data_IF_390328042564
#
_entry.id   IF_390328042564
#
_cell.length_a   1.000
_cell.length_b   1.000
_cell.length_c   1.000
_cell.angle_alpha   90.00
_cell.angle_beta   90.00
_cell.angle_gamma   90.00
#
_symmetry.space_group_name_H-M   'P 1'
#
loop_
_entity.id
_entity.type
_entity.pdbx_description
1 polymer ?
2 water ?
#
# COMPACT_ATOMS: atom_id res chain seq x y z
N UNK A 2 0.79 17.66 -9.22
CA UNK A 2 1.55 18.10 -8.01
C UNK A 2 0.66 18.92 -7.07
N UNK A 3 -0.33 19.60 -7.62
CA UNK A 3 -1.27 20.41 -6.82
C UNK A 3 -2.16 19.55 -5.94
N UNK A 4 -2.27 18.25 -6.26
CA UNK A 4 -3.08 17.31 -5.48
C UNK A 4 -2.37 16.82 -4.22
N UNK A 5 -1.12 17.23 -4.04
CA UNK A 5 -0.32 16.82 -2.90
C UNK A 5 0.04 18.03 -2.04
N UNK A 6 0.07 17.81 -0.73
CA UNK A 6 0.44 18.82 0.22
C UNK A 6 1.49 18.23 1.15
N UNK A 7 2.53 18.98 1.43
CA UNK A 7 3.55 18.56 2.36
C UNK A 7 3.07 18.89 3.77
N UNK A 8 3.28 17.97 4.70
CA UNK A 8 2.89 18.15 6.08
C UNK A 8 2.87 16.83 6.80
N UNK A 9 2.25 16.80 7.97
CA UNK A 9 2.10 15.55 8.70
C UNK A 9 0.87 14.83 8.15
N UNK A 10 1.13 13.72 7.45
CA UNK A 10 0.06 12.87 6.93
C UNK A 10 -0.26 11.83 7.99
N UNK A 11 -1.53 11.48 8.09
CA UNK A 11 -1.97 10.52 9.09
C UNK A 11 -3.09 9.65 8.55
N UNK A 12 -3.10 8.39 9.00
CA UNK A 12 -4.21 7.49 8.78
C UNK A 12 -4.69 6.96 10.13
N UNK A 13 -5.99 7.02 10.34
CA UNK A 13 -6.63 6.43 11.49
C UNK A 13 -7.56 5.34 11.01
N UNK A 14 -7.50 4.16 11.64
CA UNK A 14 -8.40 3.06 11.33
C UNK A 14 -9.19 2.68 12.57
N UNK A 15 -10.51 2.55 12.40
CA UNK A 15 -11.38 2.08 13.49
C UNK A 15 -12.24 0.94 12.97
N UNK A 16 -12.46 -0.08 13.78
CA UNK A 16 -13.35 -1.16 13.38
C UNK A 16 -14.39 -1.39 14.46
N UNK A 17 -15.53 -1.94 14.04
CA UNK A 17 -16.63 -2.27 14.94
C UNK A 17 -17.44 -3.42 14.35
N UNK A 18 -18.11 -4.17 15.21
CA UNK A 18 -19.01 -5.25 14.79
C UNK A 18 -18.56 -6.56 15.38
N UNK A 19 -18.76 -7.63 14.62
CA UNK A 19 -18.35 -8.97 15.02
C UNK A 19 -16.86 -9.13 14.68
N UNK A 20 -16.02 -8.38 15.38
CA UNK A 20 -14.60 -8.25 15.04
C UNK A 20 -13.84 -9.56 15.15
N UNK A 21 -14.30 -10.47 16.01
CA UNK A 21 -13.66 -11.79 16.13
C UNK A 21 -13.96 -12.70 14.94
N UNK A 22 -14.91 -12.32 14.08
CA UNK A 22 -15.28 -13.12 12.91
C UNK A 22 -14.53 -12.69 11.66
N UNK A 23 -13.73 -11.63 11.76
CA UNK A 23 -13.04 -11.07 10.60
C UNK A 23 -11.56 -10.88 10.88
N UNK A 24 -10.75 -11.09 9.85
CA UNK A 24 -9.33 -10.73 9.89
C UNK A 24 -9.14 -9.49 9.03
N UNK A 25 -8.60 -8.43 9.63
CA UNK A 25 -8.38 -7.16 8.95
C UNK A 25 -6.90 -6.83 9.00
N UNK A 26 -6.28 -6.72 7.85
CA UNK A 26 -4.86 -6.42 7.74
C UNK A 26 -4.67 -5.15 6.92
N UNK A 27 -3.68 -4.34 7.27
CA UNK A 27 -3.38 -3.15 6.49
C UNK A 27 -1.87 -3.02 6.23
N UNK A 28 -1.59 -2.39 5.10
CA UNK A 28 -0.24 -1.97 4.74
C UNK A 28 -0.27 -0.47 4.52
N UNK A 29 0.66 0.23 5.17
CA UNK A 29 0.70 1.68 5.17
C UNK A 29 2.09 2.15 4.73
N UNK A 30 2.13 3.15 3.87
CA UNK A 30 3.37 3.75 3.48
C UNK A 30 3.13 5.16 2.99
N UNK A 31 4.20 5.89 2.79
CA UNK A 31 4.11 7.22 2.21
C UNK A 31 5.39 7.58 1.52
N UNK A 32 5.47 8.84 1.08
CA UNK A 32 6.63 9.32 0.39
C UNK A 32 6.95 10.75 0.75
N UNK A 33 8.24 11.03 0.80
CA UNK A 33 8.73 12.39 0.79
C UNK A 33 9.68 12.54 -0.42
N UNK A 34 10.26 13.74 -0.58
CA UNK A 34 11.03 14.01 -1.79
C UNK A 34 12.31 13.17 -1.91
N UNK A 35 12.73 12.52 -0.81
CA UNK A 35 13.91 11.68 -0.79
C UNK A 35 13.72 10.19 -0.71
N UNK A 36 12.50 9.72 -0.53
CA UNK A 36 12.26 8.31 -0.36
C UNK A 36 10.98 7.97 0.38
N UNK A 37 10.82 6.68 0.72
CA UNK A 37 9.69 6.29 1.53
C UNK A 37 9.63 7.09 2.83
N UNK A 38 8.43 7.46 3.22
CA UNK A 38 8.23 8.29 4.40
C UNK A 38 8.50 7.53 5.69
N UNK A 39 9.11 8.21 6.64
CA UNK A 39 9.23 7.67 7.99
C UNK A 39 7.84 7.65 8.63
N UNK A 40 7.57 6.59 9.37
CA UNK A 40 6.25 6.35 9.96
C UNK A 40 6.36 6.23 11.49
N UNK A 41 5.30 6.65 12.16
CA UNK A 41 5.23 6.74 13.60
C UNK A 41 3.87 6.22 14.05
N UNK A 42 3.83 5.56 15.22
CA UNK A 42 2.59 5.03 15.77
C UNK A 42 1.80 6.08 16.57
N UNK A 43 0.73 5.65 17.23
CA UNK A 43 -0.16 6.57 17.94
C UNK A 43 0.50 7.30 19.12
N UNK A 44 1.61 6.75 19.62
CA UNK A 44 2.37 7.34 20.72
C UNK A 44 3.53 8.19 20.19
N UNK A 45 3.68 8.23 18.88
CA UNK A 45 4.76 9.00 18.26
C UNK A 45 6.07 8.25 18.16
N UNK A 46 6.05 6.96 18.46
CA UNK A 46 7.26 6.15 18.35
C UNK A 46 7.50 5.78 16.90
N UNK A 47 8.76 5.85 16.50
CA UNK A 47 9.16 5.49 15.16
C UNK A 47 8.98 4.01 14.90
N UNK A 48 8.30 3.66 13.82
CA UNK A 48 8.05 2.25 13.51
C UNK A 48 8.66 1.80 12.18
N UNK A 49 9.40 2.69 11.50
CA UNK A 49 10.15 2.30 10.29
C UNK A 49 9.63 3.09 9.09
N UNK A 50 10.02 2.70 7.89
CA UNK A 50 9.52 3.36 6.68
C UNK A 50 8.62 2.45 5.83
N UNK A 51 8.17 1.38 6.45
CA UNK A 51 7.06 0.58 5.94
C UNK A 51 6.34 0.05 7.17
N UNK A 52 5.08 -0.32 7.01
CA UNK A 52 4.29 -0.81 8.12
C UNK A 52 3.12 -1.66 7.64
N UNK A 53 2.98 -2.82 8.25
CA UNK A 53 1.78 -3.64 8.09
C UNK A 53 1.37 -4.13 9.45
N UNK A 54 0.08 -4.35 9.63
CA UNK A 54 -0.41 -4.83 10.90
C UNK A 54 -1.77 -5.47 10.70
N UNK A 55 -2.04 -6.51 11.48
CA UNK A 55 -3.41 -6.96 11.62
C UNK A 55 -4.07 -6.03 12.66
N UNK A 56 -5.28 -5.58 12.37
CA UNK A 56 -5.99 -4.65 13.26
C UNK A 56 -6.65 -5.50 14.33
N UNK A 57 -6.25 -5.33 15.58
CA UNK A 57 -6.81 -6.16 16.66
C UNK A 57 -7.28 -5.35 17.84
N UNK A 58 -7.35 -4.04 17.66
CA UNK A 58 -7.85 -3.15 18.67
C UNK A 58 -8.96 -2.33 18.02
N UNK A 59 -9.65 -1.52 18.82
CA UNK A 59 -10.69 -0.64 18.28
C UNK A 59 -10.14 0.47 17.36
N UNK A 60 -8.97 1.03 17.69
CA UNK A 60 -8.36 2.13 16.94
C UNK A 60 -6.86 1.99 16.78
N UNK A 61 -6.38 2.27 15.57
CA UNK A 61 -4.96 2.34 15.24
C UNK A 61 -4.71 3.61 14.45
N UNK A 62 -3.57 4.25 14.66
CA UNK A 62 -3.19 5.34 13.80
C UNK A 62 -1.72 5.28 13.48
N UNK A 63 -1.38 5.93 12.37
CA UNK A 63 -0.03 5.98 11.85
C UNK A 63 0.16 7.35 11.21
N UNK A 64 1.28 8.01 11.45
CA UNK A 64 1.54 9.29 10.81
C UNK A 64 2.97 9.38 10.34
N UNK A 65 3.23 10.41 9.55
CA UNK A 65 4.53 10.68 8.99
C UNK A 65 5.20 11.82 9.76
N UNK A 66 6.44 12.13 9.39
CA UNK A 66 7.03 13.40 9.75
C UNK A 66 6.45 14.49 8.84
N UNK A 67 6.88 15.72 9.04
CA UNK A 67 6.30 16.85 8.32
C UNK A 67 6.79 17.06 6.91
N UNK A 68 7.59 16.12 6.40
CA UNK A 68 8.13 16.22 5.04
C UNK A 68 7.35 15.41 4.02
N UNK A 69 6.41 14.59 4.47
CA UNK A 69 5.70 13.72 3.55
C UNK A 69 4.75 14.51 2.67
N UNK A 70 4.55 14.02 1.44
CA UNK A 70 3.56 14.63 0.56
C UNK A 70 2.46 13.67 0.15
N UNK A 71 2.52 12.44 0.65
CA UNK A 71 1.61 11.37 0.30
C UNK A 71 1.68 10.26 1.32
N UNK A 72 0.53 9.65 1.63
CA UNK A 72 0.44 8.50 2.50
C UNK A 72 -0.75 7.66 2.02
N UNK A 73 -0.58 6.35 2.08
CA UNK A 73 -1.55 5.37 1.60
C UNK A 73 -1.79 4.27 2.61
N UNK A 74 -3.00 3.72 2.63
CA UNK A 74 -3.34 2.58 3.44
C UNK A 74 -4.14 1.64 2.56
N UNK A 75 -3.63 0.43 2.40
CA UNK A 75 -4.33 -0.65 1.68
C UNK A 75 -4.66 -1.74 2.67
N UNK A 76 -5.88 -2.25 2.58
CA UNK A 76 -6.31 -3.26 3.53
C UNK A 76 -7.05 -4.42 2.92
N UNK A 77 -7.08 -5.50 3.68
CA UNK A 77 -7.91 -6.63 3.33
C UNK A 77 -8.73 -7.05 4.53
N UNK A 78 -9.94 -7.49 4.22
CA UNK A 78 -10.89 -7.96 5.19
C UNK A 78 -11.33 -9.33 4.73
N UNK A 79 -11.22 -10.32 5.61
CA UNK A 79 -11.60 -11.67 5.26
C UNK A 79 -12.33 -12.39 6.39
N UNK A 80 -13.12 -13.38 6.01
CA UNK A 80 -13.90 -14.18 6.97
C UNK A 80 -14.35 -15.48 6.35
N UNK A 81 -14.31 -16.55 7.14
CA UNK A 81 -14.92 -17.84 6.76
C UNK A 81 -16.10 -18.17 7.68
N UNK A 82 -16.57 -17.18 8.43
CA UNK A 82 -17.65 -17.38 9.41
C UNK A 82 -18.98 -17.70 8.74
N UNK A 83 -19.93 -18.16 9.54
CA UNK A 83 -21.31 -18.36 9.11
C UNK A 83 -21.90 -17.04 8.62
N UNK A 84 -22.98 -17.12 7.84
CA UNK A 84 -23.64 -15.93 7.30
C UNK A 84 -24.14 -15.01 8.42
N UNK A 85 -24.20 -13.70 8.15
CA UNK A 85 -24.81 -12.75 9.08
C UNK A 85 -23.89 -12.09 10.10
N UNK A 86 -22.58 -12.31 9.99
CA UNK A 86 -21.63 -11.57 10.80
C UNK A 86 -21.35 -10.22 10.14
N UNK A 87 -21.17 -9.18 10.96
CA UNK A 87 -21.13 -7.79 10.48
C UNK A 87 -19.89 -7.04 10.97
N UNK A 88 -19.25 -6.29 10.07
CA UNK A 88 -18.09 -5.48 10.44
C UNK A 88 -18.18 -4.08 9.83
N UNK A 89 -17.89 -3.10 10.68
CA UNK A 89 -17.68 -1.79 10.10
C UNK A 89 -16.24 -1.35 10.26
N UNK A 90 -15.75 -0.79 9.16
CA UNK A 90 -14.37 -0.28 9.08
C UNK A 90 -14.45 1.17 8.64
N UNK A 91 -13.79 2.06 9.39
CA UNK A 91 -13.60 3.45 8.99
C UNK A 91 -12.10 3.73 8.87
N UNK A 92 -11.69 4.30 7.74
CA UNK A 92 -10.31 4.72 7.55
C UNK A 92 -10.31 6.18 7.15
N UNK A 93 -9.61 7.03 7.92
CA UNK A 93 -9.62 8.45 7.70
C UNK A 93 -8.19 8.89 7.41
N UNK A 94 -8.03 9.69 6.36
CA UNK A 94 -6.75 10.26 5.99
C UNK A 94 -6.73 11.75 6.29
N UNK A 95 -5.64 12.22 6.89
CA UNK A 95 -5.47 13.61 7.28
C UNK A 95 -4.15 14.17 6.78
N UNK A 96 -4.12 15.48 6.59
CA UNK A 96 -2.89 16.23 6.49
C UNK A 96 -2.97 17.39 7.48
N UNK A 97 -2.02 17.46 8.41
CA UNK A 97 -2.00 18.49 9.45
C UNK A 97 -3.38 18.63 10.12
N UNK A 98 -3.95 17.48 10.49
CA UNK A 98 -5.21 17.39 11.24
C UNK A 98 -6.48 17.70 10.46
N UNK A 99 -6.34 18.07 9.18
CA UNK A 99 -7.49 18.26 8.32
C UNK A 99 -7.80 16.92 7.62
N UNK A 100 -9.07 16.51 7.66
CA UNK A 100 -9.49 15.30 6.99
C UNK A 100 -9.47 15.54 5.50
N UNK A 101 -8.77 14.69 4.76
CA UNK A 101 -8.71 14.86 3.31
C UNK A 101 -9.43 13.76 2.53
N UNK A 102 -9.53 12.57 3.10
CA UNK A 102 -10.34 11.47 2.54
C UNK A 102 -10.80 10.55 3.65
N UNK A 103 -11.84 9.79 3.36
CA UNK A 103 -12.44 8.90 4.32
C UNK A 103 -13.04 7.74 3.55
N UNK A 104 -12.85 6.54 4.09
CA UNK A 104 -13.51 5.36 3.59
C UNK A 104 -14.37 4.82 4.72
N UNK A 105 -15.62 4.51 4.39
CA UNK A 105 -16.50 3.84 5.32
C UNK A 105 -16.98 2.57 4.65
N UNK A 106 -16.81 1.45 5.33
CA UNK A 106 -17.13 0.15 4.79
C UNK A 106 -17.96 -0.61 5.81
N UNK A 107 -18.93 -1.34 5.29
CA UNK A 107 -19.73 -2.26 6.09
C UNK A 107 -19.72 -3.62 5.40
N UNK A 108 -19.36 -4.66 6.15
CA UNK A 108 -19.29 -6.01 5.59
C UNK A 108 -20.19 -6.93 6.38
N UNK A 109 -20.92 -7.80 5.66
CA UNK A 109 -21.82 -8.77 6.27
C UNK A 109 -21.63 -10.11 5.54
N UNK A 110 -21.22 -11.13 6.29
CA UNK A 110 -20.95 -12.44 5.67
C UNK A 110 -22.24 -13.08 5.20
N UNK A 111 -22.15 -13.84 4.11
CA UNK A 111 -23.32 -14.49 3.50
C UNK A 111 -23.21 -16.03 3.48
N UNK A 112 -22.21 -16.56 4.18
CA UNK A 112 -22.02 -18.02 4.26
C UNK A 112 -20.92 -18.52 3.35
N UNK A 113 -20.62 -17.77 2.29
CA UNK A 113 -19.46 -18.04 1.46
C UNK A 113 -18.25 -17.34 2.05
N UNK A 114 -17.07 -17.71 1.57
CA UNK A 114 -15.82 -17.08 1.94
C UNK A 114 -15.90 -15.59 1.63
N UNK A 115 -15.49 -14.73 2.56
CA UNK A 115 -15.48 -13.28 2.33
C UNK A 115 -14.04 -12.81 2.19
N UNK A 116 -13.75 -12.15 1.07
CA UNK A 116 -12.47 -11.49 0.85
C UNK A 116 -12.74 -10.14 0.18
N UNK A 117 -12.41 -9.06 0.86
CA UNK A 117 -12.61 -7.74 0.30
C UNK A 117 -11.36 -6.91 0.55
N UNK A 118 -11.16 -5.90 -0.28
CA UNK A 118 -10.00 -5.03 -0.12
C UNK A 118 -10.43 -3.57 -0.19
N UNK A 119 -9.55 -2.70 0.30
CA UNK A 119 -9.81 -1.29 0.25
C UNK A 119 -8.52 -0.52 0.19
N UNK A 120 -8.63 0.73 -0.23
CA UNK A 120 -7.48 1.61 -0.26
C UNK A 120 -7.92 3.04 -0.04
N UNK A 121 -7.13 3.78 0.70
CA UNK A 121 -7.34 5.21 0.84
C UNK A 121 -5.99 5.91 0.95
N UNK A 122 -5.93 7.13 0.44
CA UNK A 122 -4.71 7.90 0.52
C UNK A 122 -5.02 9.33 0.88
N UNK A 123 -3.95 10.10 1.09
CA UNK A 123 -4.07 11.52 1.41
C UNK A 123 -3.91 12.41 0.16
N UNK A 124 -3.92 11.83 -1.03
CA UNK A 124 -3.96 12.63 -2.27
C UNK A 124 -5.38 13.16 -2.49
N UNK A 125 -5.47 14.41 -2.95
CA UNK A 125 -6.76 15.03 -3.27
C UNK A 125 -7.43 14.27 -4.42
N UNK A 126 -8.63 13.74 -4.17
CA UNK A 126 -9.41 13.03 -5.18
C UNK A 126 -10.34 14.02 -5.87
N UNK B 4 -12.67 -22.66 2.35
CA UNK B 4 -11.23 -22.27 2.32
C UNK B 4 -10.97 -21.20 1.26
N UNK B 5 -10.04 -20.30 1.55
CA UNK B 5 -9.71 -19.21 0.63
C UNK B 5 -8.95 -19.72 -0.58
N UNK B 6 -9.15 -19.05 -1.73
CA UNK B 6 -8.36 -19.28 -2.93
C UNK B 6 -7.03 -18.54 -2.77
N UNK B 7 -5.93 -19.29 -2.68
CA UNK B 7 -4.63 -18.70 -2.40
C UNK B 7 -3.62 -19.06 -3.47
N UNK B 8 -2.52 -18.32 -3.51
CA UNK B 8 -1.41 -18.65 -4.38
C UNK B 8 -0.23 -17.75 -4.06
N UNK B 9 0.82 -17.88 -4.85
CA UNK B 9 1.95 -16.95 -4.80
C UNK B 9 1.57 -15.68 -5.53
N UNK B 10 1.41 -14.60 -4.78
CA UNK B 10 1.20 -13.30 -5.37
C UNK B 10 2.55 -12.64 -5.62
N UNK B 11 2.67 -11.94 -6.72
CA UNK B 11 3.94 -11.35 -7.14
C UNK B 11 3.72 -10.06 -7.87
N UNK B 12 4.55 -9.07 -7.56
CA UNK B 12 4.57 -7.81 -8.27
C UNK B 12 5.96 -7.54 -8.78
N UNK B 13 6.02 -7.17 -10.06
CA UNK B 13 7.24 -6.85 -10.74
C UNK B 13 7.16 -5.39 -11.19
N UNK B 14 8.20 -4.61 -10.95
CA UNK B 14 8.29 -3.24 -11.41
C UNK B 14 9.52 -3.09 -12.29
N UNK B 15 9.32 -2.46 -13.45
CA UNK B 15 10.37 -2.15 -14.42
C UNK B 15 10.37 -0.66 -14.71
N UNK B 16 11.53 -0.01 -14.58
CA UNK B 16 11.66 1.40 -14.89
C UNK B 16 12.74 1.62 -15.91
N UNK B 17 12.58 2.70 -16.68
CA UNK B 17 13.60 3.10 -17.61
C UNK B 17 13.44 4.55 -18.00
N UNK B 18 14.48 5.08 -18.62
CA UNK B 18 14.51 6.43 -19.12
C UNK B 18 15.57 7.23 -18.41
N UNK B 19 15.21 8.46 -18.05
CA UNK B 19 16.09 9.34 -17.30
C UNK B 19 15.94 9.05 -15.81
N UNK B 20 16.33 7.85 -15.43
CA UNK B 20 16.05 7.37 -14.09
C UNK B 20 16.70 8.20 -12.98
N UNK B 21 17.86 8.81 -13.25
CA UNK B 21 18.51 9.64 -12.25
C UNK B 21 17.76 10.96 -11.99
N UNK B 22 16.79 11.30 -12.84
CA UNK B 22 16.03 12.55 -12.69
C UNK B 22 14.73 12.39 -11.91
N UNK B 23 14.40 11.15 -11.54
CA UNK B 23 13.15 10.86 -10.83
C UNK B 23 13.44 10.13 -9.55
N UNK B 24 12.65 10.44 -8.54
CA UNK B 24 12.62 9.69 -7.30
C UNK B 24 11.40 8.78 -7.34
N UNK B 25 11.64 7.46 -7.35
CA UNK B 25 10.56 6.48 -7.41
C UNK B 25 10.58 5.69 -6.09
N UNK B 26 9.50 5.79 -5.31
CA UNK B 26 9.32 5.08 -4.04
C UNK B 26 8.17 4.11 -4.18
N UNK B 27 8.31 2.93 -3.60
CA UNK B 27 7.20 1.99 -3.54
C UNK B 27 7.04 1.41 -2.15
N UNK B 28 5.80 1.11 -1.82
CA UNK B 28 5.45 0.39 -0.60
C UNK B 28 4.65 -0.82 -1.04
N UNK B 29 4.99 -1.99 -0.49
CA UNK B 29 4.37 -3.25 -0.89
C UNK B 29 3.93 -4.02 0.36
N UNK B 30 2.75 -4.63 0.27
CA UNK B 30 2.29 -5.51 1.31
C UNK B 30 1.25 -6.47 0.74
N UNK B 31 0.97 -7.52 1.49
CA UNK B 31 -0.05 -8.49 1.09
C UNK B 31 -0.71 -9.07 2.30
N UNK B 32 -1.62 -10.02 2.06
CA UNK B 32 -2.38 -10.60 3.15
C UNK B 32 -2.65 -12.07 2.90
N UNK B 33 -2.71 -12.79 4.01
CA UNK B 33 -3.20 -14.17 4.04
C UNK B 33 -4.14 -14.31 5.22
N UNK B 34 -4.64 -15.51 5.49
CA UNK B 34 -5.69 -15.60 6.51
C UNK B 34 -5.15 -15.34 7.92
N UNK B 35 -3.82 -15.28 8.08
CA UNK B 35 -3.23 -14.95 9.37
C UNK B 35 -2.93 -13.48 9.61
N UNK B 36 -3.02 -12.67 8.58
CA UNK B 36 -2.57 -11.30 8.68
C UNK B 36 -1.71 -10.89 7.50
N UNK B 37 -0.85 -9.89 7.71
CA UNK B 37 0.06 -9.50 6.64
C UNK B 37 0.91 -10.67 6.15
N UNK B 38 1.06 -10.77 4.84
CA UNK B 38 1.84 -11.83 4.21
C UNK B 38 3.32 -11.60 4.30
N UNK B 39 4.06 -12.63 4.61
CA UNK B 39 5.51 -12.57 4.49
C UNK B 39 5.88 -12.27 3.05
N UNK B 40 6.92 -11.46 2.88
CA UNK B 40 7.38 -11.01 1.57
C UNK B 40 8.78 -11.48 1.31
N UNK B 41 9.06 -11.73 0.02
CA UNK B 41 10.33 -12.29 -0.44
C UNK B 41 10.81 -11.53 -1.66
N UNK B 42 12.12 -11.35 -1.78
CA UNK B 42 12.69 -10.66 -2.93
C UNK B 42 12.88 -11.62 -4.11
N UNK B 43 13.49 -11.13 -5.19
CA UNK B 43 13.74 -11.91 -6.41
C UNK B 43 14.62 -13.14 -6.21
N UNK B 44 15.45 -13.12 -5.16
CA UNK B 44 16.29 -14.24 -4.78
C UNK B 44 15.62 -15.24 -3.82
N UNK B 45 14.39 -14.96 -3.42
CA UNK B 45 13.68 -15.84 -2.49
C UNK B 45 14.01 -15.57 -1.02
N UNK B 46 14.66 -14.45 -0.73
CA UNK B 46 15.01 -14.08 0.64
C UNK B 46 13.85 -13.34 1.33
N UNK B 47 13.61 -13.64 2.60
CA UNK B 47 12.61 -12.94 3.39
C UNK B 47 13.00 -11.50 3.63
N UNK B 48 12.10 -10.58 3.28
CA UNK B 48 12.36 -9.15 3.41
C UNK B 48 11.45 -8.40 4.40
N UNK B 49 10.57 -9.14 5.08
CA UNK B 49 9.65 -8.54 6.04
C UNK B 49 8.23 -8.88 5.68
N UNK B 50 7.30 -8.41 6.51
CA UNK B 50 5.89 -8.45 6.11
C UNK B 50 5.35 -7.06 5.77
N UNK B 51 6.28 -6.14 5.55
CA UNK B 51 6.03 -4.87 4.89
C UNK B 51 7.33 -4.54 4.21
N UNK B 52 7.26 -3.77 3.14
CA UNK B 52 8.44 -3.42 2.40
C UNK B 52 8.27 -2.09 1.71
N UNK B 53 9.31 -1.25 1.81
CA UNK B 53 9.37 -0.04 1.02
C UNK B 53 10.79 0.16 0.51
N UNK B 54 10.91 0.84 -0.62
CA UNK B 54 12.21 1.08 -1.23
C UNK B 54 12.16 2.26 -2.15
N UNK B 55 13.28 2.98 -2.25
CA UNK B 55 13.53 3.82 -3.38
C UNK B 55 14.08 2.91 -4.47
N UNK B 56 13.41 2.86 -5.63
CA UNK B 56 13.81 1.96 -6.72
C UNK B 56 14.96 2.59 -7.50
N UNK B 57 16.12 1.93 -7.51
CA UNK B 57 17.33 2.45 -8.13
C UNK B 57 17.94 1.48 -9.17
N UNK B 58 17.24 0.39 -9.44
CA UNK B 58 17.63 -0.58 -10.44
C UNK B 58 16.58 -0.59 -11.56
N UNK B 59 16.89 -1.24 -12.67
CA UNK B 59 15.95 -1.36 -13.78
C UNK B 59 14.71 -2.13 -13.38
N UNK B 60 14.87 -3.14 -12.55
CA UNK B 60 13.74 -3.98 -12.19
C UNK B 60 13.82 -4.39 -10.76
N UNK B 61 12.66 -4.71 -10.21
CA UNK B 61 12.59 -5.37 -8.91
C UNK B 61 11.32 -6.19 -8.83
N UNK B 62 11.34 -7.19 -7.97
CA UNK B 62 10.17 -7.99 -7.75
C UNK B 62 10.04 -8.37 -6.28
N UNK B 63 8.79 -8.59 -5.89
CA UNK B 63 8.44 -8.99 -4.56
C UNK B 63 7.33 -10.03 -4.65
N UNK B 64 7.41 -11.07 -3.83
CA UNK B 64 6.38 -12.10 -3.84
C UNK B 64 6.03 -12.59 -2.44
N UNK B 65 4.92 -13.28 -2.36
CA UNK B 65 4.49 -13.98 -1.15
C UNK B 65 4.85 -15.47 -1.26
N UNK B 66 4.55 -16.21 -0.21
CA UNK B 66 4.48 -17.66 -0.33
C UNK B 66 3.11 -18.06 -0.90
N UNK B 67 2.82 -19.35 -0.97
CA UNK B 67 1.65 -19.82 -1.66
C UNK B 67 0.32 -19.68 -0.95
N UNK B 68 0.33 -19.03 0.21
CA UNK B 68 -0.87 -18.91 1.03
C UNK B 68 -1.57 -17.55 0.97
N UNK B 69 -1.08 -16.64 0.12
CA UNK B 69 -1.61 -15.29 0.09
C UNK B 69 -2.87 -15.21 -0.76
N UNK B 70 -3.72 -14.23 -0.43
CA UNK B 70 -4.88 -13.93 -1.26
C UNK B 70 -4.95 -12.46 -1.71
N UNK B 71 -3.92 -11.68 -1.43
CA UNK B 71 -3.90 -10.28 -1.80
C UNK B 71 -2.49 -9.74 -1.76
N UNK B 72 -2.13 -8.92 -2.74
CA UNK B 72 -0.91 -8.15 -2.68
C UNK B 72 -1.18 -6.77 -3.28
N UNK B 73 -0.47 -5.76 -2.80
CA UNK B 73 -0.61 -4.45 -3.33
C UNK B 73 0.72 -3.69 -3.31
N UNK B 74 0.84 -2.79 -4.28
CA UNK B 74 2.01 -1.93 -4.46
C UNK B 74 1.51 -0.51 -4.66
N UNK B 75 1.96 0.41 -3.83
CA UNK B 75 1.67 1.82 -3.98
C UNK B 75 2.97 2.52 -4.31
N UNK B 76 2.97 3.34 -5.35
CA UNK B 76 4.16 4.00 -5.80
C UNK B 76 4.01 5.50 -5.91
N UNK B 77 5.14 6.19 -5.74
CA UNK B 77 5.25 7.64 -5.91
C UNK B 77 6.38 7.93 -6.86
N UNK B 78 6.15 8.86 -7.78
CA UNK B 78 7.17 9.30 -8.73
C UNK B 78 7.23 10.80 -8.62
N UNK B 79 8.42 11.33 -8.39
CA UNK B 79 8.57 12.77 -8.30
C UNK B 79 9.83 13.26 -9.01
N UNK B 80 9.80 14.50 -9.45
CA UNK B 80 10.97 15.11 -10.09
C UNK B 80 10.91 16.62 -9.94
N UNK B 81 12.06 17.22 -9.73
CA UNK B 81 12.24 18.67 -9.77
C UNK B 81 13.19 19.07 -10.90
N UNK B 82 13.41 18.14 -11.83
CA UNK B 82 14.32 18.36 -12.96
C UNK B 82 13.76 19.34 -13.99
N UNK B 83 14.61 19.69 -14.96
CA UNK B 83 14.21 20.52 -16.08
C UNK B 83 13.21 19.74 -16.95
N UNK B 84 12.58 20.46 -17.86
CA UNK B 84 11.64 19.88 -18.82
C UNK B 84 12.33 18.84 -19.70
N UNK B 85 11.57 17.82 -20.10
CA UNK B 85 12.01 16.85 -21.09
C UNK B 85 12.64 15.57 -20.57
N UNK B 86 12.65 15.38 -19.26
CA UNK B 86 13.08 14.12 -18.66
C UNK B 86 11.91 13.15 -18.66
N UNK B 87 12.19 11.88 -18.95
CA UNK B 87 11.19 10.89 -19.24
C UNK B 87 11.41 9.65 -18.38
N UNK B 88 10.32 9.10 -17.86
CA UNK B 88 10.37 7.87 -17.10
C UNK B 88 9.24 6.93 -17.55
N UNK B 89 9.60 5.71 -17.87
CA UNK B 89 8.66 4.65 -18.14
C UNK B 89 8.60 3.72 -16.95
N UNK B 90 7.40 3.41 -16.51
CA UNK B 90 7.13 2.45 -15.44
C UNK B 90 6.17 1.40 -15.95
N UNK B 91 6.53 0.14 -15.76
CA UNK B 91 5.63 -0.99 -15.99
C UNK B 91 5.54 -1.77 -14.68
N UNK B 92 4.32 -2.02 -14.21
CA UNK B 92 4.08 -2.83 -13.02
C UNK B 92 3.19 -3.98 -13.41
N UNK B 93 3.59 -5.21 -13.08
CA UNK B 93 2.86 -6.41 -13.46
C UNK B 93 2.55 -7.19 -12.19
N UNK B 94 1.30 -7.61 -12.02
CA UNK B 94 0.91 -8.44 -10.90
C UNK B 94 0.53 -9.83 -11.37
N UNK B 95 0.98 -10.83 -10.62
CA UNK B 95 0.72 -12.24 -10.90
C UNK B 95 0.16 -12.96 -9.69
N UNK B 96 -0.61 -13.99 -9.97
CA UNK B 96 -0.94 -15.03 -8.98
C UNK B 96 -0.53 -16.36 -9.60
N UNK B 97 0.33 -17.09 -8.91
CA UNK B 97 0.94 -18.29 -9.45
C UNK B 97 1.47 -18.08 -10.86
N UNK B 98 2.19 -16.97 -10.99
CA UNK B 98 2.84 -16.58 -12.24
C UNK B 98 1.88 -16.44 -13.43
N UNK B 99 0.57 -16.38 -13.18
CA UNK B 99 -0.42 -16.04 -14.22
C UNK B 99 -0.64 -14.53 -14.06
N UNK B 100 -0.56 -13.75 -15.14
CA UNK B 100 -0.70 -12.31 -15.01
C UNK B 100 -2.16 -11.98 -14.75
N UNK B 101 -2.39 -11.21 -13.70
CA UNK B 101 -3.74 -10.80 -13.33
C UNK B 101 -3.99 -9.29 -13.36
N UNK B 102 -2.92 -8.49 -13.42
CA UNK B 102 -3.05 -7.04 -13.46
C UNK B 102 -1.78 -6.43 -14.01
N UNK B 103 -1.89 -5.20 -14.50
CA UNK B 103 -0.80 -4.49 -15.13
C UNK B 103 -1.09 -3.01 -15.10
N UNK B 104 -0.02 -2.22 -14.99
CA UNK B 104 -0.09 -0.80 -15.15
C UNK B 104 1.11 -0.36 -15.98
N UNK B 105 0.87 0.50 -16.96
CA UNK B 105 1.91 1.09 -17.78
C UNK B 105 1.78 2.61 -17.76
N UNK B 106 2.86 3.29 -17.40
CA UNK B 106 2.87 4.75 -17.28
C UNK B 106 4.12 5.35 -17.92
N UNK B 107 3.95 6.52 -18.51
CA UNK B 107 5.03 7.29 -19.06
C UNK B 107 4.90 8.70 -18.53
N UNK B 108 5.93 9.14 -17.80
CA UNK B 108 5.99 10.43 -17.16
C UNK B 108 6.98 11.28 -17.91
N UNK B 109 6.62 12.55 -18.11
CA UNK B 109 7.48 13.47 -18.83
C UNK B 109 7.43 14.82 -18.12
N UNK B 110 8.60 15.31 -17.72
CA UNK B 110 8.67 16.56 -16.99
C UNK B 110 8.45 17.73 -17.95
N UNK B 111 7.87 18.81 -17.43
CA UNK B 111 7.57 19.97 -18.29
C UNK B 111 8.10 21.29 -17.75
N UNK B 112 9.01 21.22 -16.80
CA UNK B 112 9.57 22.41 -16.17
C UNK B 112 9.07 22.61 -14.75
N UNK B 113 7.84 22.15 -14.49
CA UNK B 113 7.22 22.22 -13.17
C UNK B 113 7.56 21.00 -12.34
N UNK B 114 7.32 21.09 -11.04
CA UNK B 114 7.47 19.92 -10.17
C UNK B 114 6.50 18.85 -10.64
N UNK B 115 7.01 17.62 -10.74
CA UNK B 115 6.20 16.47 -11.11
C UNK B 115 6.00 15.62 -9.86
N UNK B 116 4.75 15.32 -9.54
CA UNK B 116 4.42 14.34 -8.50
C UNK B 116 3.25 13.52 -9.00
N UNK B 117 3.43 12.20 -9.07
CA UNK B 117 2.37 11.30 -9.50
C UNK B 117 2.43 10.06 -8.64
N UNK B 118 1.31 9.37 -8.51
CA UNK B 118 1.27 8.13 -7.76
C UNK B 118 0.58 7.04 -8.56
N UNK B 119 0.85 5.80 -8.18
CA UNK B 119 0.20 4.67 -8.82
C UNK B 119 -0.10 3.57 -7.80
N UNK B 120 -0.95 2.64 -8.20
CA UNK B 120 -1.34 1.54 -7.35
C UNK B 120 -1.66 0.35 -8.22
N UNK B 121 -1.12 -0.81 -7.85
CA UNK B 121 -1.46 -2.06 -8.50
C UNK B 121 -1.65 -3.15 -7.46
N UNK B 122 -2.77 -3.85 -7.54
CA UNK B 122 -3.10 -4.93 -6.64
C UNK B 122 -3.34 -6.21 -7.36
N UNK B 123 -3.14 -7.31 -6.63
CA UNK B 123 -3.48 -8.65 -7.11
C UNK B 123 -4.50 -9.26 -6.17
N UNK B 124 -5.51 -9.88 -6.76
CA UNK B 124 -6.56 -10.60 -6.01
C UNK B 124 -7.33 -11.45 -7.00
N UNK B 125 -8.06 -12.41 -6.47
CA UNK B 125 -8.91 -13.29 -7.28
C UNK B 125 -10.20 -12.59 -7.64
N UNK B 126 -10.71 -12.89 -8.84
CA UNK B 126 -12.04 -12.47 -9.27
C UNK B 126 -12.84 -13.68 -9.77
#
# INVERSE_FOLDING_TARGET
>A
GASDFQTGIHKIVIQQSGDTDSFEVSVSIGGADKGGPAKLYNDKGEYIGDSYSAQIRTATMSCCTNGNAFFMTCAGSVSSISEAGKRLHITVIGYIDDKEVNRLEKEYITDGNTLIETFSVSTKEI
>B
GASDFQTGIHKIVIQQSGDTDSFEVSVSIGGADKGGPAKLYNDKGEYIGDSYSAQIRTATMSCCTNGNAFFMTCAGSVSSISEAGKRLHITVIGYIDDKEVNRLEKEYITDGNTLIETFSVSTKEI
#
